data_IF_998826415005
#
_entry.id   IF_998826415005
#
_cell.length_a   1.000
_cell.length_b   1.000
_cell.length_c   1.000
_cell.angle_alpha   90.00
_cell.angle_beta   90.00
_cell.angle_gamma   90.00
#
_symmetry.space_group_name_H-M   'P 1'
#
loop_
_entity.id
_entity.type
_entity.pdbx_description
1 polymer ?
#
# COMPACT_ATOMS: atom_id res chain seq x y z
N UNK A 1 -9.76 -11.46 13.67
CA UNK A 1 -8.74 -10.83 13.43
C UNK A 1 -8.32 -9.62 14.14
N UNK A 2 -7.17 -9.79 14.55
CA UNK A 2 -6.48 -9.30 16.11
C UNK A 2 -6.01 -7.53 15.04
N UNK A 3 -5.88 -6.68 15.66
CA UNK A 3 -5.52 -5.08 15.12
C UNK A 3 -4.38 -5.18 15.00
N UNK A 4 -3.20 -6.17 15.58
CA UNK A 4 -1.82 -6.10 15.06
C UNK A 4 -1.90 -6.92 13.77
N UNK A 5 -2.83 -7.89 13.62
CA UNK A 5 -2.53 -8.59 11.84
C UNK A 5 -3.00 -7.36 10.75
N UNK A 6 -3.49 -6.41 11.46
CA UNK A 6 -4.38 -5.67 10.22
C UNK A 6 -3.32 -4.41 10.18
N UNK A 7 -2.66 -4.04 11.03
CA UNK A 7 -1.66 -3.08 11.40
C UNK A 7 -0.11 -3.71 10.31
N UNK A 8 0.19 -5.06 11.02
CA UNK A 8 1.44 -5.48 9.99
C UNK A 8 1.11 -5.67 8.52
N UNK A 9 -0.39 -5.83 8.16
CA UNK A 9 -0.47 -6.37 6.57
C UNK A 9 -0.68 -4.85 6.01
N UNK A 10 -0.73 -3.66 6.59
CA UNK A 10 -0.92 -2.52 6.13
C UNK A 10 0.59 -2.02 5.82
N UNK A 11 1.26 -2.45 7.10
CA UNK A 11 3.22 -1.66 6.73
C UNK A 11 3.85 -2.47 5.74
N UNK A 12 3.25 -3.84 5.66
CA UNK A 12 4.08 -5.19 4.73
C UNK A 12 3.71 -4.39 3.51
N UNK A 13 2.61 -3.74 3.00
CA UNK A 13 1.70 -3.39 1.78
C UNK A 13 2.41 -2.38 1.26
N UNK A 14 2.42 -1.33 2.49
CA UNK A 14 3.18 -0.10 2.12
C UNK A 14 4.65 -0.36 1.45
N UNK A 15 5.66 -1.02 2.49
CA UNK A 15 7.05 -1.34 2.25
C UNK A 15 7.09 -1.95 0.84
N UNK A 16 6.39 -3.14 0.38
CA UNK A 16 6.14 -3.78 -0.81
C UNK A 16 6.12 -2.64 -1.65
N UNK A 17 4.85 -1.83 -2.00
CA UNK A 17 5.05 -0.68 -2.83
C UNK A 17 6.36 -0.03 -2.90
N UNK A 18 6.91 0.60 -1.41
CA UNK A 18 7.72 1.42 -1.76
C UNK A 18 9.14 0.67 -3.00
N UNK A 19 9.56 -0.24 -2.63
CA UNK A 19 10.40 -1.22 -2.95
C UNK A 19 10.00 -1.54 -4.80
N UNK A 20 8.64 -1.80 -4.70
CA UNK A 20 8.37 -1.88 -6.76
C UNK A 20 8.38 -0.54 -7.16
N UNK A 21 8.15 0.90 -6.45
CA UNK A 21 8.61 2.23 -6.86
C UNK A 21 10.44 2.12 -6.80
N UNK A 22 11.07 1.89 -6.43
CA UNK A 22 12.16 1.76 -6.18
C UNK A 22 13.25 1.37 -7.12
N UNK A 23 12.75 -0.10 -7.46
CA UNK A 23 13.43 -0.60 -8.51
C UNK A 23 12.55 -0.22 -9.78
N UNK A 24 11.24 -0.23 -10.43
CA UNK A 24 10.78 0.94 -11.15
C UNK A 24 11.89 1.92 -11.56
N UNK A 25 11.91 3.13 -10.54
CA UNK A 25 12.93 3.86 -10.56
C UNK A 25 14.64 3.67 -11.19
N UNK A 26 14.73 2.38 -11.05
CA UNK A 26 16.32 1.71 -11.41
C UNK A 26 16.23 1.13 -12.89
N UNK A 27 14.92 0.45 -13.15
CA UNK A 27 14.82 -0.46 -14.22
C UNK A 27 14.39 0.98 -15.56
N UNK A 28 14.01 2.12 -14.93
CA UNK A 28 13.61 2.53 -16.51
C UNK A 28 14.82 3.74 -16.76
N UNK A 29 15.87 3.47 -15.94
CA UNK A 29 17.37 4.44 -16.36
C UNK A 29 17.98 3.69 -17.63
N UNK A 30 17.45 2.44 -17.62
CA UNK A 30 17.77 1.49 -18.62
C UNK A 30 16.77 1.23 -19.84
N UNK A 31 15.60 1.10 -19.12
CA UNK A 31 13.83 0.55 -20.18
C UNK A 31 13.55 2.24 -20.25
N UNK A 32 14.10 2.80 -21.66
CA UNK A 32 13.24 4.05 -21.86
C UNK A 32 12.03 4.26 -22.93
N UNK A 33 11.96 3.06 -23.47
CA UNK A 33 11.10 2.97 -24.75
C UNK A 33 9.05 3.29 -24.51
N UNK A 34 8.86 3.00 -25.20
CA UNK A 34 7.30 3.72 -24.87
C UNK A 34 6.28 2.79 -24.37
N UNK A 35 6.78 1.28 -24.36
CA UNK A 35 6.32 0.39 -23.65
C UNK A 35 6.65 0.11 -22.18
N UNK A 36 8.06 0.98 -21.89
CA UNK A 36 8.22 1.11 -20.25
C UNK A 36 7.19 2.44 -19.26
N UNK A 37 7.27 3.45 -20.67
CA UNK A 37 6.26 4.72 -20.38
C UNK A 37 4.86 4.12 -20.13
N UNK A 38 3.96 2.96 -20.99
CA UNK A 38 3.09 2.76 -21.08
C UNK A 38 2.85 1.68 -19.58
N UNK A 39 4.06 0.68 -19.19
CA UNK A 39 3.73 0.06 -18.23
C UNK A 39 3.49 0.94 -17.09
N UNK A 40 4.31 1.86 -16.68
CA UNK A 40 4.09 2.79 -15.29
C UNK A 40 2.82 3.06 -16.11
N UNK A 41 2.25 3.76 -16.67
CA UNK A 41 0.82 4.49 -16.75
C UNK A 41 0.08 3.78 -16.54
N UNK A 42 -0.31 2.10 -17.13
CA UNK A 42 -1.11 1.31 -16.98
C UNK A 42 -1.44 0.81 -15.72
N UNK A 43 0.05 0.89 -14.69
CA UNK A 43 -0.14 -0.45 -13.68
C UNK A 43 0.43 0.53 -12.51
N UNK A 44 1.56 1.12 -13.07
CA UNK A 44 1.91 1.68 -11.57
C UNK A 44 1.23 2.82 -10.99
N UNK A 45 1.04 3.88 -12.37
CA UNK A 45 -0.02 5.23 -11.69
C UNK A 45 -1.33 4.73 -11.78
N UNK A 46 -1.79 3.65 -12.66
CA UNK A 46 -3.34 3.23 -11.98
C UNK A 46 -3.53 2.61 -10.21
N UNK A 47 -2.63 2.09 -9.80
CA UNK A 47 -2.74 1.61 -8.78
C UNK A 47 -2.19 2.00 -7.58
N UNK A 48 -1.47 3.27 -8.10
CA UNK A 48 -0.75 4.17 -6.60
C UNK A 48 -2.21 4.73 -5.41
N UNK A 49 -3.07 5.64 -6.74
CA UNK A 49 -4.42 5.97 -5.65
C UNK A 49 -5.57 5.06 -4.67
N UNK A 50 -5.28 3.91 -5.63
CA UNK A 50 -6.02 2.37 -4.76
C UNK A 50 -5.28 2.55 -3.60
N UNK A 51 -4.09 1.98 -3.38
CA UNK A 51 -3.24 1.32 -2.97
C UNK A 51 -3.40 2.36 -1.60
N UNK A 52 -3.45 3.33 -1.96
CA UNK A 52 -3.23 4.91 -0.62
C UNK A 52 -4.60 4.74 -0.32
N UNK A 53 -5.63 4.49 -0.79
CA UNK A 53 -7.04 4.45 -0.02
C UNK A 53 -7.32 3.52 0.72
N UNK A 54 -6.54 2.09 0.23
CA UNK A 54 -6.19 0.50 1.34
C UNK A 54 -5.36 1.08 2.32
N UNK A 55 -4.45 1.55 2.04
CA UNK A 55 -3.58 2.03 3.26
C UNK A 55 -4.30 2.57 4.36
N UNK A 56 -5.12 3.59 4.05
CA UNK A 56 -5.75 4.27 4.85
C UNK A 56 -7.40 3.70 5.53
N UNK A 57 -7.80 3.26 4.53
CA UNK A 57 -9.22 2.21 4.99
C UNK A 57 -8.39 1.28 6.09
N UNK A 58 -7.35 0.83 6.01
CA UNK A 58 -6.84 0.18 6.76
C UNK A 58 -6.58 0.00 8.45
N UNK A 59 -5.69 1.81 8.07
CA UNK A 59 -5.67 2.25 9.40
C UNK A 59 -6.87 2.72 10.04
N UNK A 60 -7.93 3.46 9.35
CA UNK A 60 -9.28 3.68 10.16
C UNK A 60 -9.72 2.89 11.01
N UNK A 61 -9.87 1.14 9.56
CA UNK A 61 -10.07 -0.36 10.48
C UNK A 61 -9.72 -0.69 11.70
N UNK A 62 -8.24 -0.45 11.54
CA UNK A 62 -7.48 -0.26 12.83
C UNK A 62 -7.69 0.22 14.29
N UNK A 63 -8.13 1.50 14.05
CA UNK A 63 -8.38 2.55 15.17
C UNK A 63 -9.80 2.11 15.41
N UNK A 64 -10.98 1.60 14.55
CA UNK A 64 -12.14 0.86 15.07
C UNK A 64 -12.12 -0.05 16.38
N UNK A 65 -11.21 -0.97 15.23
CA UNK A 65 -11.33 -2.23 16.22
C UNK A 65 -10.67 -2.52 17.82
N UNK A 66 -9.34 -1.11 17.42
CA UNK A 66 -8.40 -0.88 18.94
C UNK A 66 -10.18 -0.39 19.64
N UNK A 67 -10.61 0.50 19.47
CA UNK A 67 -11.81 1.79 20.21
C UNK A 67 -12.54 0.21 20.89
N UNK A 68 -13.08 -0.53 20.12
CA UNK A 68 -14.32 -1.79 20.39
C UNK A 68 -13.39 -2.33 21.40
N UNK A 69 -12.51 -2.59 21.23
CA UNK A 69 -11.55 -3.62 22.19
C UNK A 69 -11.87 -3.02 23.54
N UNK A 70 -11.20 -1.50 23.60
CA UNK A 70 -11.15 -1.15 24.75
C UNK A 70 -12.79 -0.96 25.60
N UNK A 71 -13.65 -0.75 24.66
CA UNK A 71 -15.08 -0.52 25.50
C UNK A 71 -15.79 -1.67 25.55
N UNK A 72 -15.09 -2.89 25.20
CA UNK A 72 -15.96 -4.09 25.54
C UNK A 72 -14.81 -5.11 26.81
N UNK A 73 -13.61 -4.61 26.85
CA UNK A 73 -12.80 -4.59 28.24
C UNK A 73 -12.70 -3.55 29.93
N UNK A 74 -14.05 -2.88 29.46
CA UNK A 74 -14.54 -1.99 30.41
C UNK A 74 -15.72 -2.79 31.09
#
# INVERSE_FOLDING_TARGET
MRTGELTVGAARLHKSWQKLRAHWEQTKLEWRDTVAQDFERRYLNEIEPELKTTLERMRILADVLATAHRDCDQ
#
